data_IF_988838254816
#
_entry.id   IF_988838254816
#
_cell.length_a   1.000
_cell.length_b   1.000
_cell.length_c   1.000
_cell.angle_alpha   90.00
_cell.angle_beta   90.00
_cell.angle_gamma   90.00
#
_symmetry.space_group_name_H-M   'P 1'
#
loop_
_entity.id
_entity.type
_entity.pdbx_description
1 polymer ?
#
# COMPACT_ATOMS: atom_id res chain seq x y z
N UNK A 1 -10.89 -27.77 -18.77
CA UNK A 1 -9.21 -27.34 -18.87
C UNK A 1 -9.28 -27.87 -17.79
N UNK A 2 -7.76 -28.74 -17.73
CA UNK A 2 -7.01 -29.19 -16.53
C UNK A 2 -6.39 -28.28 -15.96
N UNK A 3 -6.48 -28.04 -14.48
CA UNK A 3 -5.65 -27.44 -13.78
C UNK A 3 -4.24 -27.73 -13.81
N UNK A 4 -3.21 -27.25 -13.43
CA UNK A 4 -1.89 -27.17 -13.56
C UNK A 4 -1.50 -27.71 -12.59
N UNK A 5 -1.30 -29.22 -12.02
CA UNK A 5 -0.71 -29.42 -10.80
C UNK A 5 1.01 -30.05 -10.95
N UNK A 6 1.98 -29.74 -10.57
CA UNK A 6 3.20 -30.15 -11.11
C UNK A 6 3.40 -32.21 -11.02
N UNK A 7 3.92 -32.68 -11.88
CA UNK A 7 4.03 -34.03 -11.94
C UNK A 7 2.58 -34.78 -12.24
N UNK A 8 1.73 -34.16 -12.22
CA UNK A 8 0.09 -34.89 -12.28
C UNK A 8 -0.32 -34.74 -13.76
N UNK A 9 -0.09 -33.02 -14.12
CA UNK A 9 -0.86 -32.78 -15.11
C UNK A 9 0.05 -33.26 -16.48
N UNK A 10 1.41 -33.79 -16.34
CA UNK A 10 2.44 -33.94 -16.89
C UNK A 10 1.98 -35.31 -17.61
N UNK A 11 1.76 -36.41 -16.59
CA UNK A 11 1.23 -37.56 -16.87
C UNK A 11 0.42 -38.11 -17.63
N UNK A 12 -0.68 -36.92 -17.23
CA UNK A 12 -2.06 -37.10 -17.60
C UNK A 12 -2.41 -36.40 -18.85
N UNK A 13 -1.23 -35.64 -19.52
CA UNK A 13 -1.56 -35.34 -20.65
C UNK A 13 -0.99 -36.20 -21.64
N UNK A 14 0.46 -37.29 -21.15
CA UNK A 14 0.95 -37.79 -21.85
C UNK A 14 -0.09 -39.07 -21.91
N UNK A 15 -0.86 -39.80 -20.83
CA UNK A 15 -1.58 -40.67 -21.19
C UNK A 15 -2.97 -40.61 -22.62
N UNK A 16 -3.33 -39.77 -21.68
CA UNK A 16 -4.39 -38.60 -22.77
C UNK A 16 -4.11 -38.05 -24.32
N UNK A 17 -2.94 -38.24 -24.78
CA UNK A 17 -1.83 -37.83 -26.04
C UNK A 17 -2.15 -39.27 -26.74
N UNK A 18 -1.97 -40.12 -26.31
CA UNK A 18 -2.36 -41.64 -26.51
C UNK A 18 -3.38 -41.76 -27.21
N UNK A 19 -4.90 -41.20 -26.60
CA UNK A 19 -5.93 -41.55 -27.43
C UNK A 19 -6.24 -40.72 -27.98
N UNK A 20 -5.28 -39.78 -28.42
CA UNK A 20 -5.82 -38.70 -29.01
C UNK A 20 -6.82 -37.45 -29.13
N UNK A 21 -6.67 -37.60 -27.53
CA UNK A 21 -7.41 -36.06 -26.60
C UNK A 21 -6.28 -35.06 -26.63
N UNK A 22 -6.92 -33.99 -27.30
CA UNK A 22 -6.07 -32.75 -26.95
C UNK A 22 -6.70 -31.93 -25.48
N UNK A 23 -5.51 -31.69 -25.23
CA UNK A 23 -6.07 -30.75 -23.49
C UNK A 23 -5.36 -29.86 -23.92
N UNK A 24 -6.08 -29.07 -22.99
CA UNK A 24 -6.23 -27.30 -22.71
C UNK A 24 -5.69 -27.16 -21.16
N UNK A 25 -4.31 -26.55 -20.88
CA UNK A 25 -3.62 -26.23 -19.65
C UNK A 25 -4.55 -24.53 -19.37
N UNK A 26 -5.15 -24.28 -18.27
CA UNK A 26 -5.52 -23.15 -17.99
C UNK A 26 -4.26 -22.94 -16.75
N UNK A 27 -3.52 -22.44 -17.03
CA UNK A 27 -2.69 -21.71 -16.11
C UNK A 27 -3.58 -21.03 -15.11
N UNK A 28 -3.66 -21.39 -13.85
CA UNK A 28 -4.35 -20.57 -12.90
C UNK A 28 -3.35 -19.59 -12.35
N UNK A 29 -3.38 -18.53 -12.00
CA UNK A 29 -2.57 -17.45 -11.43
C UNK A 29 -2.17 -18.12 -9.83
N UNK A 30 -1.05 -18.43 -10.03
CA UNK A 30 -0.34 -19.13 -8.53
C UNK A 30 -1.11 -18.31 -7.52
N UNK A 31 -1.22 -18.92 -6.61
CA UNK A 31 -2.03 -17.97 -5.12
C UNK A 31 -0.77 -17.02 -4.76
N UNK A 32 0.96 -17.21 -5.16
CA UNK A 32 1.67 -16.19 -5.04
C UNK A 32 1.62 -15.17 -6.07
N UNK A 33 1.21 -14.99 -7.02
CA UNK A 33 1.21 -14.36 -8.41
C UNK A 33 -0.34 -13.35 -7.63
N UNK A 34 -1.49 -13.81 -6.65
CA UNK A 34 -2.43 -13.32 -6.38
C UNK A 34 -1.85 -12.80 -5.16
N UNK A 35 -1.51 -13.28 -3.93
CA UNK A 35 -1.00 -12.52 -2.94
C UNK A 35 0.46 -11.91 -3.21
N UNK A 36 -0.37 -10.60 -2.16
CA UNK A 36 1.39 -9.60 -2.19
C UNK A 36 2.45 -10.24 -1.63
N UNK A 37 3.87 -9.78 -1.94
CA UNK A 37 4.97 -10.21 -1.26
C UNK A 37 4.99 -9.40 0.23
N UNK A 38 4.06 -10.03 0.98
CA UNK A 38 3.82 -9.30 2.50
C UNK A 38 5.01 -9.29 2.91
N UNK A 39 6.12 -10.45 2.57
CA UNK A 39 7.16 -10.27 3.50
C UNK A 39 8.72 -8.92 3.15
N UNK A 40 8.14 -8.12 2.30
CA UNK A 40 8.50 -6.76 1.66
C UNK A 40 8.42 -5.78 3.18
N UNK A 41 7.35 -5.88 3.46
CA UNK A 41 6.51 -5.01 4.37
C UNK A 41 7.01 -5.44 6.04
N UNK A 42 7.45 -6.67 6.01
CA UNK A 42 8.46 -7.13 7.09
C UNK A 42 9.93 -6.62 7.65
N UNK A 43 10.59 -6.47 6.18
CA UNK A 43 12.17 -6.65 6.18
C UNK A 43 12.43 -5.10 6.13
N UNK A 44 11.90 -4.32 5.53
CA UNK A 44 11.91 -2.60 5.45
C UNK A 44 10.92 -2.37 7.42
N UNK A 45 11.81 -2.21 8.15
CA UNK A 45 11.32 -1.71 9.39
C UNK A 45 10.17 -0.15 8.53
N UNK A 46 8.91 -0.20 8.69
CA UNK A 46 8.22 0.69 8.72
C UNK A 46 8.65 2.02 8.46
N UNK A 47 9.36 2.16 7.39
CA UNK A 47 10.60 2.93 7.52
C UNK A 47 10.87 2.85 6.16
N UNK A 48 10.76 4.31 5.37
CA UNK A 48 11.18 5.10 4.32
C UNK A 48 12.05 3.88 3.61
N UNK A 49 11.79 3.75 2.14
CA UNK A 49 13.40 2.99 1.30
C UNK A 49 13.93 4.64 0.96
N UNK A 50 14.79 4.58 1.92
CA UNK A 50 15.91 5.98 2.03
C UNK A 50 16.43 5.62 0.38
N UNK A 51 16.30 6.09 -0.44
CA UNK A 51 17.38 6.42 -1.26
C UNK A 51 16.55 6.86 -2.90
N UNK A 52 15.44 6.61 -3.44
CA UNK A 52 14.65 7.27 -4.12
C UNK A 52 14.56 9.19 -4.84
N UNK A 53 14.97 9.62 -4.65
CA UNK A 53 14.64 11.07 -5.38
C UNK A 53 12.54 10.95 -4.96
N UNK A 54 12.39 11.65 -4.00
CA UNK A 54 10.98 11.68 -3.73
C UNK A 54 10.18 12.13 -5.17
N UNK A 55 10.89 13.55 -5.69
CA UNK A 55 10.55 14.01 -6.60
C UNK A 55 10.01 13.04 -7.69
N UNK A 56 10.48 12.21 -7.74
CA UNK A 56 10.66 11.56 -9.01
C UNK A 56 9.36 9.99 -8.97
N UNK A 57 9.18 9.50 -7.51
CA UNK A 57 8.67 8.35 -7.48
C UNK A 57 7.35 8.23 -8.00
N UNK A 58 7.38 7.18 -8.99
CA UNK A 58 6.19 6.42 -10.27
C UNK A 58 5.78 5.55 -8.98
N UNK A 59 3.93 5.33 -9.45
CA UNK A 59 3.52 4.29 -8.56
C UNK A 59 3.52 3.71 -7.08
N UNK A 60 3.89 5.09 -6.76
CA UNK A 60 4.46 4.75 -4.82
C UNK A 60 2.61 5.13 -4.12
N UNK A 61 3.59 4.49 -2.83
CA UNK A 61 2.54 4.40 -1.84
C UNK A 61 3.44 5.48 -0.64
N UNK A 62 3.21 6.40 -0.26
CA UNK A 62 3.78 7.70 0.14
C UNK A 62 2.91 8.37 1.68
N UNK A 63 3.48 8.79 2.36
CA UNK A 63 3.23 9.15 3.74
C UNK A 63 3.44 10.90 3.90
N UNK A 64 2.92 11.42 4.31
CA UNK A 64 3.06 13.21 4.38
C UNK A 64 3.22 13.02 6.20
N UNK A 65 3.69 13.38 7.27
CA UNK A 65 3.25 13.70 8.48
C UNK A 65 3.00 14.69 8.81
N UNK A 66 1.92 14.98 9.76
CA UNK A 66 1.85 16.25 10.92
C UNK A 66 2.22 16.24 11.65
N UNK A 67 2.84 17.50 11.94
CA UNK A 67 3.52 17.60 13.61
C UNK A 67 2.25 17.40 14.82
N UNK A 68 1.39 16.98 14.71
CA UNK A 68 0.32 16.32 15.88
C UNK A 68 0.57 15.11 15.30
N UNK A 69 1.50 14.26 15.47
CA UNK A 69 2.07 12.83 14.86
C UNK A 69 1.15 11.76 14.54
N UNK A 70 -0.28 12.22 13.37
CA UNK A 70 -0.46 11.92 12.79
C UNK A 70 -0.14 11.94 11.20
N UNK A 71 -0.09 10.90 10.44
CA UNK A 71 0.22 10.73 8.99
C UNK A 71 -0.91 10.47 7.75
N UNK A 72 -0.95 11.04 6.88
CA UNK A 72 -1.51 11.37 5.09
C UNK A 72 -1.16 10.07 4.87
N UNK A 73 -1.25 9.24 4.40
CA UNK A 73 -0.51 8.29 3.41
C UNK A 73 -1.83 7.49 2.42
N UNK A 74 -1.60 7.69 0.99
CA UNK A 74 -2.20 7.61 0.19
C UNK A 74 -0.73 6.63 -1.22
N UNK A 75 -1.68 6.73 -2.23
CA UNK A 75 -1.10 6.10 -3.38
C UNK A 75 -0.79 6.95 -4.60
N UNK A 76 -0.44 6.83 -5.27
CA UNK A 76 0.06 7.89 -6.80
C UNK A 76 0.92 6.86 -7.56
N UNK A 77 0.12 7.48 -8.46
CA UNK A 77 0.56 7.35 -9.93
C UNK A 77 1.85 8.33 -10.34
N UNK A 78 2.50 9.85 -9.68
CA UNK A 78 3.25 10.13 -9.69
C UNK A 78 3.26 11.31 -8.68
N UNK A 79 4.32 10.82 -7.70
CA UNK A 79 4.53 11.42 -6.17
C UNK A 79 4.39 13.11 -6.78
N UNK A 80 5.80 13.25 -7.08
CA UNK A 80 6.43 15.02 -7.73
C UNK A 80 4.86 15.80 -7.97
N UNK A 81 3.96 15.04 -9.05
CA UNK A 81 2.85 16.21 -9.48
C UNK A 81 1.77 16.05 -8.04
N UNK A 82 1.52 15.10 -7.51
CA UNK A 82 0.72 15.19 -6.33
C UNK A 82 1.19 15.52 -5.13
N UNK A 83 2.16 16.34 -4.73
CA UNK A 83 2.79 16.45 -3.81
C UNK A 83 2.66 18.16 -3.95
N UNK A 84 2.90 18.43 -4.72
CA UNK A 84 3.07 19.99 -5.60
C UNK A 84 1.20 20.25 -5.43
N UNK A 85 0.27 19.10 -5.75
CA UNK A 85 -1.03 19.20 -5.79
C UNK A 85 -1.73 19.81 -4.25
N UNK A 86 -1.34 18.79 -3.16
CA UNK A 86 -1.25 19.03 -1.99
C UNK A 86 -1.03 20.33 -1.39
N UNK A 87 0.46 20.68 -1.57
CA UNK A 87 1.25 22.00 -1.16
C UNK A 87 0.11 23.23 -2.03
N UNK A 88 -0.45 22.98 -2.62
CA UNK A 88 -0.91 23.81 -3.45
C UNK A 88 -2.35 24.07 -2.94
N UNK A 89 -3.20 23.06 -2.57
CA UNK A 89 -4.04 22.95 -2.24
C UNK A 89 -4.25 23.32 -0.17
N UNK A 90 -3.10 23.29 0.10
CA UNK A 90 -3.13 23.45 1.85
C UNK A 90 -2.85 25.00 1.29
N UNK A 91 -2.01 25.76 0.67
CA UNK A 91 -1.86 26.99 0.75
C UNK A 91 -2.81 27.89 0.11
N UNK A 92 -4.13 27.28 -0.76
CA UNK A 92 -5.59 27.79 -0.80
C UNK A 92 -6.53 27.40 -0.81
N UNK A 93 -6.42 26.63 0.84
CA UNK A 93 -7.59 26.34 1.73
C UNK A 93 -8.13 25.49 1.01
N UNK A 94 -8.06 24.49 -0.22
CA UNK A 94 -8.92 23.37 -0.85
C UNK A 94 -9.52 22.53 0.37
N UNK A 95 -10.57 22.52 0.83
CA UNK A 95 -11.03 21.66 1.68
C UNK A 95 -11.97 20.32 1.24
N UNK A 96 -12.43 20.64 0.29
CA UNK A 96 -13.51 19.33 -0.43
C UNK A 96 -12.44 18.73 -1.74
N UNK A 97 -11.03 19.29 -2.03
CA UNK A 97 -9.91 18.37 -2.66
C UNK A 97 -9.14 17.81 -2.18
N UNK A 98 -8.92 18.19 -0.52
CA UNK A 98 -8.44 17.59 0.65
C UNK A 98 -8.11 17.17 1.57
N UNK A 99 -8.12 15.92 1.87
CA UNK A 99 -7.81 15.60 3.15
C UNK A 99 -6.98 16.10 4.16
N UNK A 100 -6.05 16.24 3.60
CA UNK A 100 -4.69 17.20 4.11
C UNK A 100 -5.40 18.60 4.74
N UNK A 101 -5.94 19.57 3.70
CA UNK A 101 -6.72 20.37 4.58
C UNK A 101 -7.61 20.28 5.40
N UNK A 102 -8.48 19.03 5.16
CA UNK A 102 -9.72 19.13 6.01
C UNK A 102 -9.27 18.40 7.83
N UNK A 103 -8.24 18.30 7.75
CA UNK A 103 -7.44 17.80 9.14
C UNK A 103 -6.85 18.61 9.59
N UNK A 104 -5.94 19.60 9.07
CA UNK A 104 -5.56 21.08 9.57
C UNK A 104 -7.20 21.71 10.02
N UNK A 105 -7.99 22.11 9.42
CA UNK A 105 -9.45 22.80 9.71
C UNK A 105 -9.58 21.95 10.75
N UNK A 106 -10.13 20.78 11.18
CA UNK A 106 -10.35 19.67 12.41
C UNK A 106 -9.55 20.19 13.58
N UNK A 107 -8.25 19.91 13.37
CA UNK A 107 -7.26 20.05 14.37
C UNK A 107 -7.16 21.67 14.92
N UNK A 108 -8.07 22.35 14.50
CA UNK A 108 -7.83 23.38 14.92
C UNK A 108 -6.99 24.04 15.70
N UNK A 109 -6.27 24.32 14.56
CA UNK A 109 -4.50 25.26 14.79
C UNK A 109 -3.25 24.77 15.05
N UNK A 110 -3.32 23.48 15.98
CA UNK A 110 -2.24 23.25 16.22
C UNK A 110 -1.16 21.92 15.65
N UNK A 111 -1.90 21.96 14.65
CA UNK A 111 -1.30 20.81 13.62
C UNK A 111 -0.42 21.58 12.11
N UNK A 112 0.78 21.29 11.76
CA UNK A 112 1.09 22.01 10.78
C UNK A 112 1.63 20.76 9.84
N UNK A 113 1.34 20.69 8.26
CA UNK A 113 2.02 19.43 7.55
C UNK A 113 3.53 19.89 7.48
N UNK A 114 4.22 18.51 7.60
CA UNK A 114 5.62 18.68 7.32
C UNK A 114 6.32 17.54 5.87
N UNK A 115 5.56 18.91 4.74
CA UNK A 115 5.99 17.90 3.28
C UNK A 115 7.22 17.39 3.05
N UNK A 116 8.18 18.46 3.70
CA UNK A 116 9.52 17.73 3.17
C UNK A 116 10.34 16.76 4.17
N UNK A 117 9.20 16.23 5.03
CA UNK A 117 9.45 14.91 5.82
C UNK A 117 8.80 14.09 5.09
N UNK A 118 7.78 14.00 3.89
CA UNK A 118 7.32 13.05 3.18
C UNK A 118 8.12 11.71 2.94
N UNK A 119 7.51 10.66 3.07
CA UNK A 119 7.92 9.40 2.88
C UNK A 119 7.48 8.50 1.95
N UNK A 120 8.39 7.95 0.99
CA UNK A 120 8.39 6.87 -0.03
C UNK A 120 8.00 5.35 0.99
N UNK A 121 7.15 4.47 0.78
CA UNK A 121 7.16 3.73 1.67
C UNK A 121 7.21 2.19 1.02
N UNK A 122 6.84 2.38 -0.43
CA UNK A 122 6.70 1.35 -1.53
C UNK A 122 6.03 2.20 -2.67
N UNK A 123 6.45 1.06 -3.80
CA UNK A 123 6.25 1.08 -5.42
C UNK A 123 5.61 0.14 -5.74
N UNK A 124 4.50 0.02 -6.57
CA UNK A 124 3.22 -1.24 -7.21
C UNK A 124 3.13 -0.63 -7.96
N UNK A 125 3.53 -1.05 -9.21
CA UNK A 125 3.04 -0.86 -10.47
C UNK A 125 1.49 -1.09 -10.99
N UNK A 126 0.87 -2.07 -10.16
CA UNK A 126 -0.48 -2.86 -10.31
C UNK A 126 -1.04 -1.80 -9.41
N UNK A 127 -2.45 -1.21 -9.78
CA UNK A 127 -3.27 -0.11 -9.39
C UNK A 127 -3.69 -0.68 -8.37
N UNK A 128 -4.40 -2.10 -8.50
CA UNK A 128 -4.87 -2.79 -7.46
C UNK A 128 -4.48 -2.79 -6.40
N UNK A 129 -3.30 -4.02 -6.11
CA UNK A 129 -2.21 -4.57 -5.31
C UNK A 129 -1.54 -3.00 -4.56
N UNK A 130 -1.67 -2.15 -5.12
CA UNK A 130 -0.99 -0.94 -5.11
C UNK A 130 -2.19 -0.03 -3.54
N UNK A 131 -3.10 -0.13 -4.18
CA UNK A 131 -4.38 0.45 -2.99
C UNK A 131 -5.01 -0.76 -2.23
N UNK A 132 -4.10 -1.67 -2.49
CA UNK A 132 -4.60 -2.63 -0.89
C UNK A 132 -3.09 -2.39 0.07
N UNK A 133 -2.11 -1.98 -0.63
CA UNK A 133 -0.80 -1.81 0.18
C UNK A 133 -1.32 -0.30 0.64
N UNK A 134 -1.66 0.79 -0.31
CA UNK A 134 -2.15 1.98 0.77
C UNK A 134 -3.24 1.35 2.23
N UNK A 135 -3.70 0.37 2.00
CA UNK A 135 -4.82 0.14 2.75
C UNK A 135 -4.54 -0.33 4.11
N UNK A 136 -3.28 -1.51 3.89
CA UNK A 136 -2.34 -1.85 4.98
C UNK A 136 -1.11 -0.93 5.22
N UNK A 137 -0.91 0.11 4.61
CA UNK A 137 0.13 1.10 5.11
C UNK A 137 -1.01 2.37 6.18
N UNK A 138 -2.23 2.53 5.61
CA UNK A 138 -2.83 3.41 6.51
C UNK A 138 -3.07 2.62 7.82
N UNK A 139 -2.99 1.80 7.57
CA UNK A 139 -4.00 1.00 9.16
C UNK A 139 -2.43 0.84 9.64
N UNK A 140 -1.25 0.37 9.42
CA UNK A 140 -0.40 0.13 10.24
C UNK A 140 0.59 1.76 10.94
N UNK A 141 -0.06 2.72 10.20
CA UNK A 141 0.53 3.94 10.35
C UNK A 141 -0.58 4.89 11.25
N UNK A 142 -1.40 3.91 11.34
CA UNK A 142 -2.90 4.69 12.06
C UNK A 142 -3.27 6.58 11.25
N UNK A 143 -3.40 5.88 9.82
CA UNK A 143 -3.86 7.23 9.02
C UNK A 143 -4.78 7.78 9.20
N UNK A 144 -4.75 9.10 9.52
CA UNK A 144 -6.12 10.10 9.51
C UNK A 144 -6.63 10.26 8.62
N UNK A 145 -6.50 9.35 7.24
CA UNK A 145 -7.56 9.29 6.02
C UNK A 145 -7.89 7.99 5.78
N UNK A 146 -7.88 7.21 6.86
CA UNK A 146 -8.17 5.57 7.06
C UNK A 146 -10.00 5.51 6.92
N UNK A 147 -10.67 6.54 6.50
CA UNK A 147 -12.08 6.83 7.17
C UNK A 147 -12.69 5.31 6.12
N UNK A 148 -11.87 5.18 4.60
CA UNK A 148 -12.62 4.70 3.54
C UNK A 148 -11.77 3.05 3.31
N UNK A 149 -11.35 2.44 4.27
CA UNK A 149 -11.49 1.24 4.68
C UNK A 149 -12.44 0.63 5.41
N UNK A 150 -13.44 -0.67 4.88
CA UNK A 150 -14.23 -1.35 5.91
C UNK A 150 -13.82 -1.83 6.74
N UNK A 151 -14.78 -1.38 8.27
CA UNK A 151 -14.39 -1.87 9.49
C UNK A 151 -14.15 -3.85 9.51
N UNK A 152 -14.75 -4.18 8.74
CA UNK A 152 -14.37 -5.71 8.91
C UNK A 152 -12.73 -5.98 8.37
N UNK A 153 -12.37 -5.37 7.47
CA UNK A 153 -10.85 -5.12 6.70
C UNK A 153 -10.07 -5.00 7.38
N UNK A 154 -10.51 -3.97 8.16
CA UNK A 154 -9.91 -3.06 9.21
C UNK A 154 -9.37 -4.09 11.02
N UNK A 155 -10.16 -5.06 10.93
CA UNK A 155 -10.55 -5.46 12.15
C UNK A 155 -8.57 -7.04 11.36
N UNK A 156 -9.36 -7.18 10.35
CA UNK A 156 -8.59 -8.94 9.75
C UNK A 156 -7.22 -8.02 9.89
N UNK A 157 -6.92 -7.13 8.97
CA UNK A 157 -5.34 -6.59 8.94
C UNK A 157 -4.83 -5.97 9.88
N UNK A 158 -5.80 -5.18 11.25
CA UNK A 158 -5.03 -5.00 12.38
C UNK A 158 -4.61 -6.49 13.16
N UNK A 159 -5.31 -7.63 13.34
CA UNK A 159 -5.15 -8.65 14.02
C UNK A 159 -4.26 -9.28 13.01
N UNK A 160 -4.25 -9.40 12.27
CA UNK A 160 -2.49 -9.65 11.09
C UNK A 160 -1.46 -9.19 11.53
N UNK A 161 -1.47 -7.86 11.48
CA UNK A 161 -0.22 -6.82 12.02
C UNK A 161 -0.12 -7.28 13.75
N UNK A 162 -0.81 -7.09 14.20
CA UNK A 162 -0.77 -7.64 15.38
C UNK A 162 0.03 -9.08 15.95
N UNK A 163 -0.24 -9.79 15.16
CA UNK A 163 0.08 -11.29 15.49
C UNK A 163 1.23 -11.70 14.67
N UNK A 164 1.72 -10.69 13.86
CA UNK A 164 2.73 -11.08 12.88
C UNK A 164 4.24 -9.99 12.83
N UNK A 165 3.64 -8.92 13.88
CA UNK A 165 4.76 -7.91 13.84
C UNK A 165 4.74 -7.18 15.40
N UNK A 166 5.71 -7.08 15.58
CA UNK A 166 5.82 -5.57 16.87
C UNK A 166 5.78 -4.66 16.54
N UNK A 167 5.11 -3.95 16.72
CA UNK A 167 4.67 -2.34 16.06
C UNK A 167 5.51 -1.21 17.31
N UNK A 168 7.19 -1.36 17.01
CA UNK A 168 8.27 -0.25 17.93
C UNK A 168 7.69 0.99 17.45
N UNK A 169 7.06 2.06 18.22
CA UNK A 169 6.39 3.05 18.26
C UNK A 169 8.42 3.66 18.02
N UNK A 170 8.49 4.66 17.01
CA UNK A 170 9.29 5.48 17.27
C UNK A 170 9.12 6.60 18.06
N UNK A 171 9.56 6.86 19.15
CA UNK A 171 9.11 7.59 20.04
C UNK A 171 10.58 8.15 20.25
N UNK A 172 10.63 9.07 18.80
CA UNK A 172 12.08 10.32 18.74
C UNK A 172 12.13 10.66 20.33
N UNK A 173 13.04 10.28 20.77
CA UNK A 173 13.61 11.31 21.73
C UNK A 173 13.60 12.58 21.76
N UNK A 174 13.23 13.15 22.84
CA UNK A 174 13.22 14.97 22.34
C UNK A 174 14.54 15.40 22.52
#
# INVERSE_FOLDING_TARGET
AIPHLNGITERLKRDLKKHQIKTFTQHSKSIGSILIKTKLIARNKLGAKKKDSTVFAKNAIYGIPGKCGCIYVRETEHFGRRHKQHMSNVKYHRVNESEIVQHLLISNSSCSIQFEKSLIFDREENKHRRKVLEAVYSIANKSYNNKRICNQWKASISKWIGENYQVVFLEQKQ
#
